data_IF_324358079302
#
_entry.id   IF_324358079302
#
_cell.length_a   1.000
_cell.length_b   1.000
_cell.length_c   1.000
_cell.angle_alpha   90.00
_cell.angle_beta   90.00
_cell.angle_gamma   90.00
#
_symmetry.space_group_name_H-M   'P 1'
#
loop_
_entity.id
_entity.type
_entity.pdbx_description
1 polymer ?
#
# COMPACT_ATOMS: atom_id res chain seq x y z
N UNK A 1 -11.69 8.53 9.86
CA UNK A 1 -11.97 7.56 8.70
C UNK A 1 -12.56 6.22 9.66
N UNK A 2 -13.37 5.41 9.41
CA UNK A 2 -14.06 4.26 10.07
C UNK A 2 -12.77 3.23 9.68
N UNK A 3 -12.41 2.24 10.50
CA UNK A 3 -11.61 1.15 10.24
C UNK A 3 -11.75 0.01 11.17
N UNK A 4 -11.78 -1.35 10.48
CA UNK A 4 -11.97 -2.06 10.52
C UNK A 4 -10.46 -2.65 11.18
N UNK A 5 -10.42 -3.59 12.65
CA UNK A 5 -8.96 -4.43 12.58
C UNK A 5 -9.60 -5.78 11.84
N UNK A 6 -8.32 -6.33 11.09
CA UNK A 6 -8.73 -7.40 10.45
C UNK A 6 -7.07 -8.30 10.84
N UNK A 7 -5.67 -8.10 11.50
CA UNK A 7 -4.96 -8.33 11.76
C UNK A 7 -3.91 -8.39 12.71
N UNK A 8 -3.24 -8.98 13.37
CA UNK A 8 -2.05 -8.22 14.48
C UNK A 8 -1.13 -9.36 13.93
N UNK A 9 0.34 -9.12 13.50
CA UNK A 9 1.28 -9.31 13.78
C UNK A 9 2.77 -8.90 14.18
N UNK A 10 3.12 -9.77 14.71
CA UNK A 10 4.14 -9.95 15.77
C UNK A 10 5.86 -9.98 14.93
N UNK A 11 6.50 -8.67 15.28
CA UNK A 11 7.68 -8.40 14.87
C UNK A 11 8.78 -9.32 14.80
N UNK A 12 8.89 -10.09 16.18
CA UNK A 12 10.04 -10.80 16.83
C UNK A 12 9.54 -12.18 15.87
N UNK A 13 8.35 -13.11 16.15
CA UNK A 13 8.40 -14.35 15.57
C UNK A 13 7.52 -14.73 14.54
N UNK A 14 7.23 -13.29 13.84
CA UNK A 14 5.87 -13.37 12.14
C UNK A 14 5.12 -13.98 12.69
N UNK A 15 4.39 -14.58 13.92
CA UNK A 15 3.33 -15.22 14.11
C UNK A 15 2.19 -13.82 13.75
N UNK A 16 0.83 -14.83 13.10
CA UNK A 16 -0.07 -13.57 12.96
C UNK A 16 -1.64 -14.23 13.61
N UNK A 17 -1.99 -12.84 14.10
CA UNK A 17 -3.56 -13.30 14.45
C UNK A 17 -4.21 -12.40 13.28
N UNK A 18 -5.17 -12.71 12.99
CA UNK A 18 -6.15 -12.39 11.72
C UNK A 18 -7.58 -12.84 12.19
N UNK A 19 -8.56 -11.62 11.66
CA UNK A 19 -9.93 -12.17 11.50
C UNK A 19 -10.52 -13.30 10.63
N UNK A 20 -10.85 -14.22 10.74
CA UNK A 20 -10.78 -15.44 9.93
C UNK A 20 -11.95 -15.81 8.70
N UNK A 21 -12.82 -14.66 8.78
CA UNK A 21 -14.28 -13.47 8.32
C UNK A 21 -13.56 -13.18 7.30
N UNK A 22 -12.55 -12.16 7.21
CA UNK A 22 -12.04 -10.82 6.81
C UNK A 22 -11.29 -11.72 5.53
N UNK A 23 -11.53 -11.28 4.18
CA UNK A 23 -11.29 -11.77 3.07
C UNK A 23 -10.70 -10.64 2.09
N UNK A 24 -9.46 -10.65 1.44
CA UNK A 24 -9.16 -10.05 0.36
C UNK A 24 -8.56 -10.10 -0.87
N UNK A 25 -9.35 -9.74 -1.95
CA UNK A 25 -8.55 -10.00 -3.39
C UNK A 25 -8.68 -8.32 -3.62
N UNK A 26 -7.20 -7.89 -4.49
CA UNK A 26 -6.88 -6.40 -5.65
C UNK A 26 -8.39 -7.32 -6.65
N UNK A 27 -8.91 -6.72 -7.70
CA UNK A 27 -9.46 -6.81 -8.48
C UNK A 27 -8.68 -6.37 -9.15
N UNK A 28 -8.49 -7.20 -10.75
CA UNK A 28 -8.25 -6.78 -11.95
C UNK A 28 -8.90 -6.12 -12.53
N UNK A 29 -8.50 -4.88 -13.55
CA UNK A 29 -9.17 -4.20 -14.50
C UNK A 29 -10.23 -3.08 -13.32
N UNK A 30 -10.19 -2.98 -12.19
CA UNK A 30 -11.30 -1.98 -11.02
C UNK A 30 -10.67 -0.80 -11.29
N UNK A 31 -9.64 -0.38 -11.03
CA UNK A 31 -9.09 1.46 -11.31
C UNK A 31 -9.59 2.31 -10.26
N UNK A 32 -10.36 1.99 -9.28
CA UNK A 32 -11.35 2.64 -8.73
C UNK A 32 -10.57 3.93 -7.64
N UNK A 33 -8.84 2.73 -6.86
CA UNK A 33 -8.22 3.50 -6.56
C UNK A 33 -7.16 4.56 -7.22
N UNK A 34 -7.20 4.27 -8.32
CA UNK A 34 -6.19 5.06 -9.29
C UNK A 34 -6.86 6.64 -9.77
N UNK A 35 -8.48 6.47 -9.57
CA UNK A 35 -8.83 7.42 -9.50
C UNK A 35 -9.24 8.64 -8.22
N UNK A 36 -9.41 7.50 -7.30
CA UNK A 36 -10.16 7.94 -5.45
C UNK A 36 -9.42 8.10 -4.99
N UNK A 37 -8.38 7.94 -4.97
CA UNK A 37 -6.90 8.18 -3.97
C UNK A 37 -6.17 9.10 -4.58
N UNK A 38 -5.51 9.83 -3.41
CA UNK A 38 -3.93 10.59 -3.57
C UNK A 38 -3.17 10.26 -3.01
N UNK A 39 -1.84 9.59 -3.74
CA UNK A 39 -0.95 8.61 -3.52
C UNK A 39 0.43 9.11 -3.10
N UNK A 40 0.63 9.25 -2.10
CA UNK A 40 2.04 9.69 -1.32
C UNK A 40 2.88 9.14 -1.55
N UNK A 41 4.36 9.44 -2.40
CA UNK A 41 5.29 8.77 -2.74
C UNK A 41 6.38 9.06 -2.09
N UNK A 42 7.12 7.62 -1.76
CA UNK A 42 8.18 7.73 -0.99
C UNK A 42 9.38 8.07 -1.66
N UNK A 43 10.65 8.50 -0.94
CA UNK A 43 11.54 8.92 -1.56
C UNK A 43 12.17 7.66 -2.52
N UNK A 44 11.77 6.17 -1.84
CA UNK A 44 12.14 4.92 -2.22
C UNK A 44 11.18 4.22 -3.41
N UNK A 45 9.99 5.07 -3.55
CA UNK A 45 9.05 5.11 -4.43
C UNK A 45 9.57 6.06 -5.87
N UNK A 46 9.80 6.67 -5.51
CA UNK A 46 10.65 7.63 -6.73
C UNK A 46 11.95 6.80 -7.50
N UNK A 47 12.93 6.59 -6.85
CA UNK A 47 13.63 6.18 -7.26
C UNK A 47 13.48 4.81 -7.85
N UNK A 48 12.97 3.80 -7.32
CA UNK A 48 12.16 2.51 -8.20
C UNK A 48 11.36 3.19 -9.76
N UNK A 49 11.03 3.99 -9.64
CA UNK A 49 10.29 4.56 -10.84
C UNK A 49 10.94 5.39 -11.88
N UNK A 50 11.88 5.88 -11.66
CA UNK A 50 13.07 6.43 -12.59
C UNK A 50 14.34 5.32 -12.80
N UNK A 51 14.42 3.52 -12.10
CA UNK A 51 15.04 2.81 -12.64
C UNK A 51 14.22 2.30 -13.66
N UNK A 52 12.84 2.56 -13.90
CA UNK A 52 12.15 1.90 -15.09
C UNK A 52 12.32 3.00 -16.58
N UNK A 53 13.05 3.93 -16.18
CA UNK A 53 13.41 5.35 -17.45
C UNK A 53 12.56 5.99 -17.13
N UNK A 54 11.35 6.40 -16.26
CA UNK A 54 10.29 7.55 -16.18
C UNK A 54 11.42 8.60 -15.59
N UNK A 55 11.12 9.69 -15.73
CA UNK A 55 11.46 10.82 -15.30
C UNK A 55 10.71 11.55 -14.01
N UNK A 56 11.52 12.05 -12.73
CA UNK A 56 10.58 12.73 -11.63
C UNK A 56 9.31 13.56 -12.53
N UNK A 57 9.57 14.12 -13.22
CA UNK A 57 8.70 15.48 -13.74
C UNK A 57 7.44 14.62 -14.42
N UNK A 58 7.26 13.81 -15.11
CA UNK A 58 6.11 12.52 -15.69
C UNK A 58 5.52 12.11 -14.51
N UNK A 59 5.89 11.88 -13.25
CA UNK A 59 4.61 11.26 -12.05
C UNK A 59 4.52 11.69 -11.25
N UNK A 60 5.59 12.56 -10.50
CA UNK A 60 5.23 13.36 -9.46
C UNK A 60 5.07 14.63 -9.41
N UNK A 61 3.83 14.92 -8.81
CA UNK A 61 3.35 16.17 -8.70
C UNK A 61 3.72 16.98 -7.32
N UNK A 62 4.58 18.04 -7.92
CA UNK A 62 5.31 18.47 -6.66
C UNK A 62 4.38 19.36 -6.11
N UNK A 63 3.03 20.14 -6.48
CA UNK A 63 2.31 21.18 -5.97
C UNK A 63 1.60 20.28 -4.85
N UNK A 64 1.47 18.96 -4.88
CA UNK A 64 0.88 18.21 -3.74
C UNK A 64 1.78 17.45 -2.61
N UNK A 65 2.02 17.74 -1.40
CA UNK A 65 2.27 17.62 -0.47
C UNK A 65 1.64 16.44 0.73
N UNK A 66 2.50 15.75 1.27
CA UNK A 66 1.55 15.10 2.28
C UNK A 66 2.25 15.57 3.90
N UNK A 67 1.54 15.77 4.64
CA UNK A 67 2.02 15.42 6.23
C UNK A 67 1.67 14.55 7.04
N UNK A 68 2.51 14.20 7.92
CA UNK A 68 2.08 13.80 9.14
C UNK A 68 2.35 14.37 10.59
N UNK A 69 1.89 15.60 10.68
CA UNK A 69 1.66 16.65 11.40
C UNK A 69 2.52 17.43 11.11
N UNK A 70 3.91 17.70 11.76
CA UNK A 70 5.10 18.87 11.04
C UNK A 70 5.94 17.82 10.07
N UNK A 71 5.84 16.23 10.36
CA UNK A 71 6.64 15.80 9.17
C UNK A 71 6.59 15.25 7.93
N UNK A 72 7.02 16.39 6.96
CA UNK A 72 6.95 16.02 5.55
C UNK A 72 7.12 14.35 5.26
N UNK A 73 5.96 13.45 4.34
CA UNK A 73 6.10 12.67 3.86
C UNK A 73 6.57 12.25 2.49
N UNK A 74 6.03 13.16 1.59
CA UNK A 74 6.28 13.15 0.21
C UNK A 74 5.22 13.88 -0.29
N UNK A 75 5.64 13.67 -1.93
CA UNK A 75 4.74 14.32 -2.88
C UNK A 75 3.76 13.40 -3.07
N UNK A 76 2.94 14.01 -4.14
CA UNK A 76 1.89 12.93 -4.45
C UNK A 76 2.36 12.49 -5.60
N UNK A 77 1.88 10.94 -6.65
CA UNK A 77 1.58 10.71 -7.55
C UNK A 77 0.63 11.29 -8.36
N UNK A 78 1.44 11.97 -9.67
CA UNK A 78 0.44 12.66 -10.46
C UNK A 78 -0.54 12.25 -11.21
N UNK A 79 -1.79 12.87 -11.27
CA UNK A 79 -3.17 12.37 -12.57
C UNK A 79 -3.22 13.03 -13.37
N UNK A 80 -3.82 12.31 -14.09
CA UNK A 80 -3.92 13.10 -15.87
C UNK A 80 -4.62 13.89 -16.02
N UNK A 81 -4.72 15.28 -16.48
CA UNK A 81 -5.49 16.36 -16.48
C UNK A 81 -6.69 16.22 -17.60
N UNK A 82 -6.93 14.80 -18.09
CA UNK A 82 -8.43 14.62 -18.74
C UNK A 82 -9.22 13.84 -18.39
N UNK A 83 -8.89 12.89 -17.29
CA UNK A 83 -9.84 12.32 -16.66
C UNK A 83 -9.32 11.45 -15.14
N UNK A 84 -8.52 12.64 -14.22
CA UNK A 84 -8.47 12.44 -12.96
C UNK A 84 -7.75 10.93 -13.18
N UNK A 85 -7.52 10.08 -13.54
CA UNK A 85 -6.62 8.82 -13.48
C UNK A 85 -5.27 9.03 -12.87
N UNK A 86 -4.83 8.28 -12.17
CA UNK A 86 -3.08 7.55 -12.18
C UNK A 86 -2.64 7.49 -13.18
N UNK A 87 -1.42 9.02 -13.30
CA UNK A 87 -0.63 8.40 -14.68
C UNK A 87 0.29 7.63 -14.96
N UNK A 88 -0.18 6.01 -14.35
CA UNK A 88 0.20 5.09 -15.02
C UNK A 88 -0.55 4.10 -15.04
N UNK A 89 -2.58 4.75 -15.35
CA UNK A 89 -3.31 3.84 -15.17
C UNK A 89 -3.60 3.46 -16.58
N UNK A 90 -3.62 2.52 -17.29
CA UNK A 90 -3.75 1.82 -18.79
C UNK A 90 -5.20 2.08 -19.22
N UNK A 91 -5.51 2.28 -20.31
CA UNK A 91 -7.15 2.05 -20.71
C UNK A 91 -7.71 1.10 -20.35
N UNK A 92 -7.24 -0.38 -20.26
CA UNK A 92 -7.64 -1.87 -19.99
C UNK A 92 -8.03 -1.60 -18.59
N UNK A 93 -7.55 -0.52 -17.61
CA UNK A 93 -8.04 -0.11 -16.49
C UNK A 93 -6.50 -0.97 -15.70
N UNK A 94 -5.80 -1.60 -15.74
CA UNK A 94 -4.46 -1.69 -15.81
C UNK A 94 -3.14 -0.87 -15.22
N UNK A 95 -2.53 -1.47 -14.09
CA UNK A 95 -1.18 -0.06 -13.51
C UNK A 95 -0.42 -0.76 -14.63
N UNK A 96 0.45 -0.09 -15.40
CA UNK A 96 1.52 -0.16 -15.97
C UNK A 96 2.83 -0.40 -15.60
N UNK A 97 2.54 -0.02 -14.22
CA UNK A 97 3.99 -0.61 -13.60
C UNK A 97 3.59 -1.19 -12.30
N UNK A 98 2.62 -2.08 -12.19
CA UNK A 98 1.99 -3.09 -11.00
C UNK A 98 2.99 -3.45 -10.02
N UNK A 99 3.85 -4.27 -10.63
CA UNK A 99 4.77 -5.03 -9.60
C UNK A 99 5.52 -4.00 -8.92
N UNK A 100 6.23 -2.52 -9.78
CA UNK A 100 6.70 -1.69 -8.58
C UNK A 100 6.16 -0.52 -8.43
N UNK A 101 4.62 -0.17 -7.91
CA UNK A 101 3.65 0.27 -7.88
C UNK A 101 4.35 0.96 -6.33
N UNK A 102 4.01 2.28 -6.09
CA UNK A 102 4.28 2.98 -5.05
C UNK A 102 3.89 2.24 -3.72
N UNK A 103 4.31 1.99 -2.10
CA UNK A 103 4.05 1.93 -1.45
C UNK A 103 3.12 1.28 -0.82
N UNK A 104 2.17 3.03 -0.61
CA UNK A 104 0.34 3.39 -0.55
C UNK A 104 -0.18 2.27 -1.67
N UNK A 105 0.03 2.46 -2.60
CA UNK A 105 -1.34 1.91 -3.51
C UNK A 105 -1.03 -0.06 -3.37
N UNK A 106 0.28 -0.75 -2.92
CA UNK A 106 0.51 -1.70 -2.55
C UNK A 106 -0.20 -2.17 -0.94
N UNK A 107 -0.02 -1.03 -0.18
CA UNK A 107 -0.85 -0.84 0.96
C UNK A 107 -2.42 -1.18 1.15
N UNK A 108 -3.02 -0.27 0.24
CA UNK A 108 -4.36 -0.04 0.01
C UNK A 108 -5.00 -1.79 -0.18
N UNK A 109 -6.47 -1.47 0.55
CA UNK A 109 -7.03 -0.36 1.54
C UNK A 109 -6.43 -0.75 3.32
N UNK A 110 -5.47 -1.18 3.48
CA UNK A 110 -5.05 -1.45 5.45
C UNK A 110 -4.22 -0.16 5.11
N UNK A 111 -4.31 -0.26 6.67
CA UNK A 111 -3.73 0.96 7.96
C UNK A 111 -2.57 -0.14 8.72
N UNK A 112 -2.01 -0.07 8.66
CA UNK A 112 -0.53 -0.85 9.64
C UNK A 112 -0.24 0.41 10.34
N UNK A 113 -0.57 0.05 11.84
CA UNK A 113 -0.27 1.09 12.92
C UNK A 113 0.90 -0.28 13.81
N UNK A 114 1.93 0.35 14.34
CA UNK A 114 3.03 -0.37 14.92
C UNK A 114 2.52 0.27 16.54
N UNK A 115 2.55 -0.82 16.98
CA UNK A 115 2.81 -0.79 18.92
C UNK A 115 3.34 -1.89 19.21
N UNK A 116 4.98 -0.94 19.63
CA UNK A 116 5.95 -1.85 20.64
C UNK A 116 6.85 -3.24 19.33
N UNK A 117 6.28 -4.05 19.87
CA UNK A 117 6.97 -5.35 18.61
C UNK A 117 5.89 -5.53 18.16
N UNK A 118 4.27 -5.19 17.68
CA UNK A 118 3.53 -5.55 17.03
C UNK A 118 2.96 -4.60 16.01
N UNK A 119 2.42 -4.88 14.56
CA UNK A 119 1.71 -4.26 13.66
C UNK A 119 0.41 -4.88 13.90
N UNK A 120 -0.77 -3.56 14.44
CA UNK A 120 -1.74 -3.80 14.06
C UNK A 120 -2.19 -3.64 12.20
N UNK A 121 -3.00 -4.48 11.89
CA UNK A 121 -3.87 -4.07 10.46
C UNK A 121 -4.69 -3.85 10.25
N UNK A 122 -5.49 -2.41 10.20
CA UNK A 122 -6.71 -2.44 9.58
C UNK A 122 -6.88 -2.05 8.55
N UNK A 123 -8.51 -2.36 8.34
CA UNK A 123 -8.69 -1.88 6.78
C UNK A 123 -9.81 -1.49 7.02
N UNK A 124 -9.72 0.23 5.78
CA UNK A 124 -10.48 1.22 5.50
C UNK A 124 -11.58 0.98 5.30
N UNK A 125 -12.83 1.18 5.87
CA UNK A 125 -14.11 1.19 4.96
C UNK A 125 -14.70 1.76 3.80
N UNK A 126 -13.38 1.67 2.39
CA UNK A 126 -13.84 2.74 1.57
C UNK A 126 -15.11 1.98 0.44
N UNK A 127 -16.13 2.37 0.18
CA UNK A 127 -17.18 1.61 -0.42
C UNK A 127 -16.55 1.32 -1.98
N UNK A 128 -15.61 1.92 -2.49
CA UNK A 128 -15.41 1.64 -4.08
C UNK A 128 -14.63 0.66 -4.30
N UNK A 129 -13.95 0.21 -2.91
CA UNK A 129 -12.85 -1.35 -2.61
C UNK A 129 -13.62 -2.55 -2.84
N UNK A 130 -14.35 -2.78 -3.86
CA UNK A 130 -14.81 -4.32 -4.06
C UNK A 130 -14.11 -5.32 -3.84
N UNK A 131 -12.62 -5.36 -3.32
CA UNK A 131 -11.76 -6.03 -2.97
C UNK A 131 -12.57 -6.58 -1.33
N UNK A 132 -12.32 -5.91 -0.82
CA UNK A 132 -12.89 -6.34 1.02
C UNK A 132 -14.09 -6.94 0.47
N UNK A 133 -13.71 -8.06 1.51
CA UNK A 133 -14.25 -9.62 1.81
C UNK A 133 -14.84 -10.09 0.18
N UNK A 134 -14.16 -10.09 -0.81
CA UNK A 134 -14.29 -10.45 -1.80
C UNK A 134 -14.78 -12.05 -1.82
N UNK A 135 -15.36 -12.94 -2.56
CA UNK A 135 -15.46 -14.14 -2.26
C UNK A 135 -14.48 -14.76 -2.58
N UNK A 136 -13.60 -14.30 -3.42
CA UNK A 136 -12.12 -14.91 -4.27
C UNK A 136 -11.37 -14.59 -3.24
N UNK A 137 -11.16 -13.81 -2.22
CA UNK A 137 -10.03 -12.89 -1.74
C UNK A 137 -9.19 -14.26 -0.56
N UNK A 138 -8.37 -13.82 -0.30
CA UNK A 138 -7.43 -14.86 0.24
C UNK A 138 -7.02 -13.95 1.99
N UNK A 139 -7.22 -14.37 3.16
CA UNK A 139 -6.95 -14.50 4.53
C UNK A 139 -5.67 -13.71 4.30
N UNK A 140 -5.63 -13.17 5.76
CA UNK A 140 -4.04 -12.25 5.76
C UNK A 140 -3.16 -13.41 6.81
N UNK A 141 -2.68 -14.01 6.27
CA UNK A 141 -1.74 -15.44 6.25
C UNK A 141 -0.60 -14.83 6.30
N UNK A 142 1.09 -15.41 6.67
CA UNK A 142 1.94 -15.38 6.31
C UNK A 142 2.18 -15.36 4.79
N UNK A 143 1.43 -16.03 4.02
CA UNK A 143 1.84 -15.29 2.38
C UNK A 143 1.01 -13.98 1.92
N UNK A 144 0.21 -13.74 2.51
CA UNK A 144 -0.17 -12.31 2.06
C UNK A 144 0.61 -11.26 2.73
N UNK A 145 1.13 -11.74 3.87
CA UNK A 145 1.73 -10.66 4.61
C UNK A 145 3.02 -10.15 3.93
N UNK A 146 3.98 -11.51 3.43
CA UNK A 146 4.74 -11.83 2.39
C UNK A 146 4.90 -11.03 0.88
N UNK A 147 3.57 -10.81 0.81
CA UNK A 147 2.85 -10.14 -0.78
C UNK A 147 2.54 -8.60 -0.48
N UNK A 148 2.07 -8.26 0.23
CA UNK A 148 1.94 -6.76 0.60
C UNK A 148 2.14 -6.34 1.62
N UNK A 149 2.80 -6.70 2.85
CA UNK A 149 3.11 -5.82 4.06
C UNK A 149 4.30 -6.12 4.38
N UNK A 150 5.62 -7.12 3.44
CA UNK A 150 6.85 -8.07 3.49
C UNK A 150 7.40 -6.11 4.01
N UNK A 151 7.76 -5.03 3.27
CA UNK A 151 8.49 -3.85 2.79
C UNK A 151 8.57 -3.08 4.25
N UNK A 152 6.74 -3.28 4.87
CA UNK A 152 7.05 -2.31 6.12
C UNK A 152 7.36 -3.15 7.47
N UNK A 153 7.37 -4.50 7.62
CA UNK A 153 7.58 -5.10 8.22
C UNK A 153 9.05 -5.41 8.08
N UNK A 154 9.24 -5.46 7.06
CA UNK A 154 11.11 -5.85 7.59
C UNK A 154 11.98 -4.67 7.43
N UNK A 155 11.38 -3.44 7.40
CA UNK A 155 12.03 -1.96 8.09
C UNK A 155 11.64 -1.99 9.25
N UNK A 156 10.78 -2.37 10.01
CA UNK A 156 10.80 -2.51 11.21
C UNK A 156 11.55 -3.63 12.05
N UNK A 157 11.60 -4.67 11.71
CA UNK A 157 12.23 -5.82 12.27
C UNK A 157 14.03 -5.58 12.03
N UNK A 158 14.71 -4.81 11.27
CA UNK A 158 16.09 -4.42 11.35
C UNK A 158 16.02 -3.27 12.03
N UNK A 159 14.94 -2.05 12.20
CA UNK A 159 14.98 -0.71 13.37
C UNK A 159 15.05 -1.82 14.65
N UNK A 160 14.26 -2.89 15.15
CA UNK A 160 14.17 -3.69 16.05
C UNK A 160 15.28 -4.19 16.43
N UNK A 161 16.37 -4.48 15.41
CA UNK A 161 17.50 -5.90 15.87
C UNK A 161 17.40 -7.13 15.34
N UNK A 162 15.65 -7.31 14.86
CA UNK A 162 15.42 -8.59 14.30
C UNK A 162 15.70 -8.94 12.82
N UNK A 163 17.03 -9.75 13.38
CA UNK A 163 16.91 -10.39 11.99
C UNK A 163 16.82 -12.03 10.96
N UNK A 164 16.96 -11.98 10.26
CA UNK A 164 16.52 -13.87 9.79
C UNK A 164 17.75 -14.43 9.47
N UNK A 165 18.68 -14.10 10.20
CA UNK A 165 20.22 -14.59 10.26
C UNK A 165 20.00 -15.94 11.23
N UNK A 166 19.36 -16.51 11.73
CA UNK A 166 19.88 -17.99 12.61
C UNK A 166 20.19 -19.51 11.07
#
# INVERSE_FOLDING_TARGET
MEKKWVATIHLDTLEIEFDPFFKFKCLENCAECCFRLDIPLRDEDIEKIEELGYNTWEFVDYEKMFYRGDKFLGYALKKRPFDDGCVFLEEDGKCKIYPYRPLACKLYPFVLVRQGTVIEVYVKKDDFCKGINHPEGRKIDLEFVREYFWEVIEEYRKKLGFSDDS
#
